data_IF_215687026903
#
_entry.id   IF_215687026903
#
_cell.length_a   1.000
_cell.length_b   1.000
_cell.length_c   1.000
_cell.angle_alpha   90.00
_cell.angle_beta   90.00
_cell.angle_gamma   90.00
#
_symmetry.space_group_name_H-M   'P 1'
#
loop_
_entity.id
_entity.type
_entity.pdbx_description
1 polymer ?
#
# COMPACT_ATOMS: atom_id res chain seq x y z
N UNK A 1 6.51 -10.74 -7.79
CA UNK A 1 6.30 -9.05 -6.78
C UNK A 1 4.91 -8.76 -6.76
N UNK A 2 4.66 -8.11 -5.67
CA UNK A 2 3.02 -7.50 -5.47
C UNK A 2 3.21 -5.93 -5.88
N UNK A 3 2.08 -5.68 -7.02
CA UNK A 3 1.86 -4.93 -7.03
C UNK A 3 0.69 -3.51 -6.91
N UNK A 4 1.13 -3.29 -5.52
CA UNK A 4 0.09 -2.40 -5.21
C UNK A 4 -0.60 -0.93 -5.74
N UNK A 5 0.31 -0.64 -6.57
CA UNK A 5 0.01 0.23 -7.54
C UNK A 5 -1.03 0.54 -8.46
N UNK A 6 -2.05 -0.86 -9.02
CA UNK A 6 -2.87 -1.39 -9.74
C UNK A 6 -4.10 -0.72 -8.83
N UNK A 7 -4.04 -0.08 -7.72
CA UNK A 7 -4.58 0.59 -6.95
C UNK A 7 -5.05 2.16 -7.15
N UNK A 8 -3.88 2.66 -7.76
CA UNK A 8 -3.79 3.75 -8.49
C UNK A 8 -4.76 4.42 -9.65
N UNK A 9 -5.19 3.37 -10.16
CA UNK A 9 -6.74 4.00 -10.60
C UNK A 9 -7.39 2.71 -10.93
N UNK A 10 -8.39 2.08 -10.30
CA UNK A 10 -8.97 0.66 -9.98
C UNK A 10 -9.89 1.06 -10.85
N UNK A 11 -10.79 1.71 -11.50
CA UNK A 11 -11.83 1.73 -12.00
C UNK A 11 -11.14 1.66 -13.44
N UNK A 12 -10.25 1.99 -13.76
CA UNK A 12 -9.72 1.85 -15.38
C UNK A 12 -9.03 0.23 -15.78
N UNK A 13 -8.75 -0.20 -14.69
CA UNK A 13 -8.97 -1.75 -14.53
C UNK A 13 -10.04 -2.21 -14.60
N UNK A 14 -10.74 -1.95 -13.63
CA UNK A 14 -12.20 -2.69 -13.91
C UNK A 14 -12.78 -2.77 -15.46
N UNK A 15 -12.71 -1.62 -16.04
CA UNK A 15 -12.98 -1.12 -17.53
C UNK A 15 -12.16 -2.15 -18.55
N UNK A 16 -10.68 -2.19 -18.29
CA UNK A 16 -9.88 -3.02 -19.06
C UNK A 16 -9.79 -3.99 -19.24
N UNK A 17 -10.22 -4.88 -17.50
CA UNK A 17 -10.49 -6.02 -17.94
C UNK A 17 -11.78 -6.37 -17.75
N UNK A 18 -13.06 -5.80 -18.23
CA UNK A 18 -14.40 -5.91 -18.08
C UNK A 18 -14.79 -6.57 -16.60
N UNK A 19 -14.08 -6.54 -15.51
CA UNK A 19 -14.51 -7.18 -14.81
C UNK A 19 -16.12 -6.97 -14.35
N UNK A 20 -16.72 -8.51 -14.05
CA UNK A 20 -18.15 -8.00 -13.48
C UNK A 20 -18.25 -7.88 -12.32
N UNK A 21 -19.91 -7.31 -12.22
CA UNK A 21 -20.42 -6.93 -10.49
C UNK A 21 -19.66 -7.84 -9.01
N UNK A 22 -19.42 -7.10 -7.99
CA UNK A 22 -18.65 -7.63 -7.01
C UNK A 22 -17.56 -8.50 -7.32
N UNK A 23 -16.70 -8.17 -8.53
CA UNK A 23 -15.65 -8.58 -8.14
C UNK A 23 -14.51 -6.43 -8.58
N UNK A 24 -13.29 -7.11 -7.65
CA UNK A 24 -12.42 -5.49 -7.58
C UNK A 24 -11.22 -6.22 -7.12
N UNK A 25 -10.28 -5.46 -8.36
CA UNK A 25 -8.46 -5.57 -7.88
C UNK A 25 -7.93 -5.16 -7.04
N UNK A 26 -7.36 -6.67 -6.18
CA UNK A 26 -6.97 -6.41 -5.22
C UNK A 26 -5.60 -5.93 -4.70
N UNK A 27 -4.78 -6.64 -5.85
CA UNK A 27 -3.37 -6.68 -5.84
C UNK A 27 -3.17 -7.24 -7.11
N UNK A 28 -1.52 -6.63 -7.83
CA UNK A 28 -1.36 -7.18 -9.17
C UNK A 28 0.06 -8.08 -8.65
N UNK A 29 0.24 -9.15 -9.24
CA UNK A 29 1.07 -10.13 -9.38
C UNK A 29 2.09 -10.45 -10.12
N UNK A 30 3.06 -10.15 -10.79
CA UNK A 30 4.31 -10.32 -11.12
C UNK A 30 4.85 -11.54 -11.01
N UNK A 31 5.21 -12.34 -11.66
CA UNK A 31 6.48 -13.39 -11.38
C UNK A 31 7.27 -13.88 -12.86
N UNK A 32 8.20 -14.19 -12.68
CA UNK A 32 9.43 -14.70 -14.18
C UNK A 32 10.73 -15.13 -13.26
N UNK A 33 11.24 -15.98 -13.84
CA UNK A 33 12.67 -16.32 -13.85
C UNK A 33 13.51 -14.48 -13.45
N UNK A 34 14.27 -14.61 -12.36
CA UNK A 34 15.16 -13.40 -12.09
C UNK A 34 16.58 -13.58 -13.43
N UNK A 35 16.80 -12.23 -13.98
CA UNK A 35 17.57 -11.63 -14.68
C UNK A 35 18.56 -10.71 -13.66
N UNK A 36 18.45 -10.25 -12.74
CA UNK A 36 19.26 -9.75 -11.96
C UNK A 36 19.53 -10.29 -10.37
N UNK A 37 20.27 -9.77 -9.82
CA UNK A 37 20.69 -10.24 -8.72
C UNK A 37 21.06 -8.85 -7.51
N UNK A 38 19.84 -7.89 -7.61
CA UNK A 38 19.89 -6.58 -6.68
C UNK A 38 19.93 -6.44 -5.44
N UNK A 39 20.59 -5.55 -4.62
CA UNK A 39 20.77 -5.71 -3.47
C UNK A 39 19.07 -5.88 -2.36
N UNK A 40 19.33 -6.36 -1.80
CA UNK A 40 18.43 -6.37 -1.04
C UNK A 40 17.80 -5.12 -0.36
N UNK A 41 16.58 -5.09 -0.45
CA UNK A 41 16.03 -3.34 0.31
C UNK A 41 15.95 -3.67 2.03
N UNK A 42 16.05 -3.10 2.95
CA UNK A 42 16.29 -3.36 4.30
C UNK A 42 14.72 -3.45 4.40
N UNK A 43 14.72 -4.13 5.77
CA UNK A 43 12.79 -4.48 6.23
C UNK A 43 13.37 -3.63 7.94
N UNK A 44 12.37 -3.08 8.16
CA UNK A 44 11.75 -2.54 9.51
C UNK A 44 11.75 -4.27 10.30
N UNK A 45 12.20 -3.90 11.73
CA UNK A 45 12.06 -5.40 12.19
C UNK A 45 10.88 -5.63 12.29
N UNK A 46 10.77 -7.27 13.03
CA UNK A 46 9.75 -7.59 12.64
C UNK A 46 9.19 -7.57 13.86
N UNK A 47 9.91 -7.37 15.19
CA UNK A 47 8.82 -7.33 16.27
C UNK A 47 8.08 -5.54 16.07
N UNK A 48 8.11 -4.95 14.99
CA UNK A 48 7.30 -3.48 14.55
C UNK A 48 6.22 -4.47 14.00
N UNK A 49 5.99 -5.71 13.34
CA UNK A 49 5.43 -6.07 12.49
C UNK A 49 4.44 -7.25 12.62
N UNK A 50 5.06 -7.58 13.40
CA UNK A 50 4.52 -9.11 13.98
C UNK A 50 4.10 -8.85 14.97
N UNK A 51 2.84 -9.56 15.60
CA UNK A 51 2.65 -9.15 17.20
C UNK A 51 1.52 -10.54 17.37
N UNK A 52 1.57 -11.01 18.88
CA UNK A 52 1.06 -12.51 18.86
C UNK A 52 0.08 -12.00 19.96
N UNK A 53 -1.40 -12.23 19.70
CA UNK A 53 -2.41 -12.40 20.30
C UNK A 53 -2.87 -10.99 20.96
N UNK A 54 -1.86 -9.77 21.06
CA UNK A 54 -2.17 -8.43 21.08
C UNK A 54 -1.42 -7.31 20.34
N UNK A 55 -1.72 -6.22 19.72
CA UNK A 55 -0.97 -5.58 19.27
C UNK A 55 -0.45 -4.62 20.10
N UNK A 56 1.14 -4.21 19.76
CA UNK A 56 1.81 -3.70 20.97
C UNK A 56 1.66 -2.11 20.41
N UNK A 57 1.57 -1.20 21.24
CA UNK A 57 1.65 0.46 21.05
C UNK A 57 3.32 0.70 21.80
N UNK A 58 3.66 1.66 21.33
CA UNK A 58 4.87 2.14 21.71
C UNK A 58 4.95 3.61 22.13
N UNK A 59 5.80 4.29 23.35
CA UNK A 59 5.36 5.63 23.38
C UNK A 59 6.06 6.38 22.42
N UNK A 60 7.26 5.88 22.25
CA UNK A 60 7.95 6.70 21.04
C UNK A 60 8.17 5.47 19.70
N UNK A 61 7.62 5.72 18.93
CA UNK A 61 7.69 5.38 17.69
C UNK A 61 9.02 5.81 16.66
N UNK A 62 9.45 7.41 16.53
CA UNK A 62 10.39 7.83 15.97
C UNK A 62 11.74 7.26 16.73
N UNK A 63 11.96 6.69 17.98
CA UNK A 63 13.24 6.41 18.42
C UNK A 63 13.68 4.72 17.89
N UNK A 64 12.21 4.18 17.84
CA UNK A 64 12.24 2.55 17.42
C UNK A 64 12.59 2.50 15.94
N UNK A 65 12.46 3.49 15.17
CA UNK A 65 12.71 3.16 13.69
C UNK A 65 13.71 4.27 13.53
N UNK A 66 14.33 4.42 14.49
CA UNK A 66 15.54 5.73 13.68
C UNK A 66 16.71 4.89 13.26
N UNK A 67 17.05 3.52 13.63
CA UNK A 67 17.83 2.99 12.88
C UNK A 67 17.47 2.03 11.54
N UNK A 68 16.02 2.11 11.43
CA UNK A 68 15.78 1.77 10.38
C UNK A 68 15.55 2.61 9.37
N UNK A 69 15.61 3.97 9.93
CA UNK A 69 15.70 5.38 9.09
C UNK A 69 16.67 5.34 8.02
N UNK A 70 18.12 5.38 9.21
CA UNK A 70 19.13 5.49 8.78
C UNK A 70 20.33 4.68 7.29
N UNK A 71 19.45 3.16 8.29
CA UNK A 71 19.46 2.07 7.17
C UNK A 71 18.82 2.18 6.02
N UNK A 72 17.68 2.86 6.26
CA UNK A 72 16.96 3.27 4.24
C UNK A 72 17.65 4.07 3.45
N UNK A 73 18.15 5.00 3.99
CA UNK A 73 18.58 6.22 3.61
C UNK A 73 20.30 6.13 3.03
N UNK A 74 20.88 5.37 3.82
CA UNK A 74 22.20 4.57 3.52
C UNK A 74 21.56 3.66 2.13
N UNK A 75 20.75 2.84 2.38
CA UNK A 75 20.38 2.01 1.02
C UNK A 75 20.29 2.59 0.02
N UNK A 76 19.13 4.35 -0.29
CA UNK A 76 18.89 5.31 -1.62
C UNK A 76 19.65 5.57 -2.07
N UNK A 77 20.45 6.25 -1.03
CA UNK A 77 21.95 6.91 -1.39
C UNK A 77 23.10 6.10 -2.23
N UNK A 78 23.09 4.88 -1.91
CA UNK A 78 24.05 3.92 -2.86
C UNK A 78 23.08 3.41 -3.73
N UNK A 79 21.95 3.69 -3.95
CA UNK A 79 21.44 2.82 -5.16
C UNK A 79 21.27 4.30 -6.14
N UNK A 80 20.74 5.72 -5.79
CA UNK A 80 20.87 6.17 -6.98
C UNK A 80 21.98 7.83 -6.29
N UNK A 81 22.73 7.92 -6.76
CA UNK A 81 24.09 8.76 -6.23
C UNK A 81 23.44 10.08 -6.16
N UNK A 82 22.43 10.35 -7.51
CA UNK A 82 21.70 11.82 -7.70
C UNK A 82 20.46 11.82 -7.29
N UNK A 83 19.72 10.88 -6.16
CA UNK A 83 18.23 11.10 -6.06
C UNK A 83 18.59 11.13 -4.47
N UNK A 84 18.62 12.50 -3.55
CA UNK A 84 18.75 12.02 -2.15
C UNK A 84 17.34 11.40 -1.74
N UNK A 85 16.73 10.52 -1.38
CA UNK A 85 16.18 10.03 -0.84
C UNK A 85 15.79 10.65 1.09
N UNK A 86 14.86 10.85 1.46
CA UNK A 86 14.64 11.42 2.70
C UNK A 86 14.10 9.86 3.41
N UNK A 87 14.57 10.06 4.41
CA UNK A 87 14.37 8.91 5.67
C UNK A 87 13.06 8.19 5.43
N UNK A 88 12.73 6.88 5.91
CA UNK A 88 11.46 6.13 5.72
C UNK A 88 10.35 7.51 6.64
N UNK A 89 10.67 7.36 7.61
CA UNK A 89 9.54 8.16 8.69
C UNK A 89 9.06 9.81 7.66
N UNK A 90 10.11 10.09 7.12
CA UNK A 90 9.26 11.30 6.28
C UNK A 90 8.91 11.12 4.91
N UNK A 91 9.30 9.78 4.32
CA UNK A 91 8.74 9.59 3.05
C UNK A 91 6.78 9.03 3.52
N UNK A 92 7.25 8.27 4.51
CA UNK A 92 5.67 8.25 5.04
C UNK A 92 4.33 9.49 5.63
N UNK A 93 4.98 10.69 6.35
CA UNK A 93 4.27 11.73 6.12
C UNK A 93 4.21 12.45 4.59
N UNK A 94 4.98 12.44 3.88
CA UNK A 94 4.63 13.01 2.62
C UNK A 94 3.55 12.44 1.75
N UNK A 95 3.45 10.86 2.31
CA UNK A 95 2.53 10.29 1.62
C UNK A 95 1.22 10.19 2.29
N UNK A 96 1.52 10.50 3.31
CA UNK A 96 -0.04 11.16 3.75
C UNK A 96 -0.65 12.13 3.60
N UNK A 97 0.05 13.20 2.98
CA UNK A 97 -0.09 14.29 2.83
C UNK A 97 -0.03 14.59 1.19
N UNK A 98 0.19 13.89 0.49
CA UNK A 98 -0.07 14.05 -1.34
C UNK A 98 -0.52 12.50 -1.44
N UNK A 99 -1.88 11.82 -0.55
CA UNK A 99 -2.27 11.01 -0.94
C UNK A 99 -3.51 11.22 -2.59
N UNK A 100 -3.15 10.07 -3.46
CA UNK A 100 -3.50 9.93 -4.84
C UNK A 100 -5.16 10.34 -4.55
N UNK A 101 -5.93 11.11 -5.69
CA UNK A 101 -7.14 11.08 -5.67
C UNK A 101 -8.20 10.37 -6.06
N UNK A 102 -7.41 9.27 -6.69
CA UNK A 102 -8.07 7.69 -7.35
C UNK A 102 -7.99 7.01 -6.10
N UNK A 103 -6.92 6.67 -4.93
CA UNK A 103 -6.96 5.71 -4.48
C UNK A 103 -7.95 6.17 -3.06
N UNK A 104 -8.18 7.68 -3.02
CA UNK A 104 -9.29 7.98 -1.82
C UNK A 104 -10.64 7.68 -2.20
N UNK A 105 -10.95 7.69 -3.33
CA UNK A 105 -12.23 6.67 -4.13
C UNK A 105 -12.08 5.39 -4.02
N UNK A 106 -11.41 4.96 -3.29
CA UNK A 106 -11.61 3.44 -3.39
C UNK A 106 -12.90 2.11 -3.07
N UNK A 107 -13.29 3.08 -1.82
CA UNK A 107 -14.57 2.62 -1.14
C UNK A 107 -15.48 2.96 -2.64
N UNK A 108 -15.28 4.80 -2.88
CA UNK A 108 -17.04 4.30 -3.97
C UNK A 108 -16.86 3.44 -4.94
N UNK A 109 -15.33 3.41 -5.94
CA UNK A 109 -15.82 2.42 -6.86
C UNK A 109 -16.02 1.19 -6.44
N UNK A 110 -15.41 0.48 -5.45
CA UNK A 110 -15.60 -0.48 -5.18
C UNK A 110 -17.88 -0.49 -4.91
N UNK A 111 -18.36 0.78 -3.91
CA UNK A 111 -19.67 0.63 -4.25
C UNK A 111 -19.91 0.39 -5.82
N UNK A 112 -19.79 1.38 -6.42
CA UNK A 112 -20.25 1.53 -7.85
C UNK A 112 -19.96 -0.30 -8.48
N UNK A 113 -19.11 -1.40 -7.87
CA UNK A 113 -18.78 -2.74 -8.37
C UNK A 113 -20.00 -3.77 -7.26
N UNK A 114 -20.68 -3.15 -6.81
CA UNK A 114 -21.99 -3.51 -6.14
C UNK A 114 -21.71 -3.93 -4.98
N UNK A 115 -20.70 -3.73 -3.99
CA UNK A 115 -20.35 -3.96 -2.58
C UNK A 115 -20.78 -2.81 -1.89
N UNK A 116 -21.97 -3.51 -0.79
CA UNK A 116 -22.04 -2.88 0.21
C UNK A 116 -21.19 -2.65 1.24
N UNK A 117 -20.47 -1.30 1.23
CA UNK A 117 -19.15 -1.76 2.67
C UNK A 117 -19.99 -0.61 3.76
N UNK A 118 -21.18 0.25 3.44
CA UNK A 118 -21.76 1.07 4.49
C UNK A 118 -22.63 0.29 5.56
N UNK A 119 -22.77 -0.87 4.98
CA UNK A 119 -23.80 -1.67 6.02
C UNK A 119 -25.63 -1.28 5.86
N UNK A 120 -25.49 0.14 5.06
CA UNK A 120 -26.77 0.09 4.30
C UNK A 120 -27.71 -0.81 4.08
N UNK A 121 -29.07 -0.98 4.90
CA UNK A 121 -30.01 -1.93 4.13
C UNK A 121 -30.55 -1.36 2.93
N UNK A 122 -30.36 -1.66 2.05
CA UNK A 122 -30.74 -1.21 0.40
C UNK A 122 -32.50 -1.80 1.02
N UNK A 123 -33.48 -0.76 1.63
CA UNK A 123 -34.91 -1.20 1.29
C UNK A 123 -35.32 -2.11 -0.19
N UNK A 124 -35.77 -3.15 -0.01
CA UNK A 124 -36.02 -3.91 -0.84
C UNK A 124 -37.40 -3.43 -1.03
N UNK A 125 -37.50 -2.83 -1.29
CA UNK A 125 -39.44 -2.41 -2.15
C UNK A 125 -39.44 -3.23 -2.67
N UNK A 126 -40.57 -4.35 -2.07
CA UNK A 126 -40.94 -5.98 -2.41
C UNK A 126 -42.25 -4.91 -3.94
N UNK A 127 -41.96 -5.60 -4.99
CA UNK A 127 -42.86 -5.34 -5.99
C UNK A 127 -43.31 -7.03 -6.43
#
# INVERSE_FOLDING_TARGET
VYLGSILNDAEALIDLLDLPELTFPVVGIGFGKPNQSPQLKPRMDMDLKFFTDRYREYDHYMDIIADYDEEMQTYYDLRDANRRVDSFSKQVVTRLESASVNRANLAKIAEKQGFNLLGEEKDHAES
#
